data_IF_891048688629
#
_entry.id   IF_891048688629
#
_cell.length_a   1.000
_cell.length_b   1.000
_cell.length_c   1.000
_cell.angle_alpha   90.00
_cell.angle_beta   90.00
_cell.angle_gamma   90.00
#
_symmetry.space_group_name_H-M   'P 1'
#
loop_
_entity.id
_entity.type
_entity.pdbx_description
1 polymer ?
#
# COMPACT_ATOMS: atom_id res chain seq x y z
N UNK A 1 10.91 6.33 -7.16
CA UNK A 1 10.04 5.11 -7.34
C UNK A 1 10.65 3.95 -6.65
N UNK A 2 11.68 2.79 -6.94
CA UNK A 2 12.56 1.83 -6.54
C UNK A 2 12.66 1.80 -4.80
N UNK A 3 13.37 3.24 -4.68
CA UNK A 3 13.57 3.39 -2.93
C UNK A 3 12.41 2.62 -2.49
N UNK A 4 11.26 3.55 -2.60
CA UNK A 4 9.62 3.35 -1.90
C UNK A 4 9.85 1.81 -2.13
N UNK A 5 9.18 1.06 -3.22
CA UNK A 5 9.29 0.33 -3.47
C UNK A 5 9.88 -0.83 -3.25
N UNK A 6 11.25 -0.90 -2.80
CA UNK A 6 12.10 -1.76 -1.42
C UNK A 6 11.30 -1.55 -0.32
N UNK A 7 11.50 -0.46 0.11
CA UNK A 7 10.82 -0.66 1.37
C UNK A 7 9.02 -1.02 1.63
N UNK A 8 8.73 -0.98 0.53
CA UNK A 8 6.71 -1.85 1.03
C UNK A 8 7.62 -3.17 0.99
N UNK A 9 8.45 -3.88 0.63
CA UNK A 9 9.06 -4.99 0.66
C UNK A 9 9.04 -5.06 2.24
N UNK A 10 9.44 -4.55 2.19
CA UNK A 10 9.60 -4.46 3.93
C UNK A 10 8.54 -4.38 5.06
N UNK A 11 7.58 -3.60 4.76
CA UNK A 11 6.79 -2.98 5.33
C UNK A 11 5.42 -4.39 5.35
N UNK A 12 5.45 -5.33 3.84
CA UNK A 12 5.00 -6.42 3.79
C UNK A 12 5.23 -7.05 4.48
N UNK A 13 6.67 -7.51 5.07
CA UNK A 13 7.42 -8.52 6.16
C UNK A 13 6.86 -8.42 7.33
N UNK A 14 7.13 -7.05 7.62
CA UNK A 14 6.14 -6.26 9.06
C UNK A 14 4.61 -7.13 9.25
N UNK A 15 3.69 -6.63 8.18
CA UNK A 15 2.55 -7.39 8.42
C UNK A 15 2.43 -7.98 8.85
N UNK A 16 3.35 -9.10 8.00
CA UNK A 16 3.22 -10.25 7.94
C UNK A 16 3.98 -11.35 8.85
N UNK A 17 4.62 -10.48 9.61
CA UNK A 17 4.62 -11.14 10.68
C UNK A 17 4.17 -10.67 11.99
N UNK A 18 3.78 -9.79 11.89
CA UNK A 18 2.16 -9.30 12.93
C UNK A 18 1.24 -10.28 12.73
N UNK A 19 0.94 -10.92 11.29
CA UNK A 19 0.12 -11.85 11.76
C UNK A 19 0.08 -13.18 11.58
N UNK A 20 1.36 -14.00 11.40
CA UNK A 20 1.90 -14.42 12.31
C UNK A 20 2.23 -14.62 13.86
N UNK A 21 2.86 -13.77 14.28
CA UNK A 21 2.44 -13.43 15.81
C UNK A 21 1.41 -13.71 16.68
N UNK A 22 -0.21 -13.03 16.02
CA UNK A 22 -1.15 -13.12 16.53
C UNK A 22 -2.02 -14.68 16.07
N UNK A 23 -1.67 -15.10 15.05
CA UNK A 23 -2.08 -16.60 14.57
C UNK A 23 -1.21 -17.56 15.59
N UNK A 24 0.42 -17.93 15.61
CA UNK A 24 1.01 -18.63 16.42
C UNK A 24 0.27 -18.94 17.57
N UNK A 25 0.40 -20.56 17.83
CA UNK A 25 -0.25 -20.85 19.09
C UNK A 25 -1.76 -20.83 19.19
N UNK A 26 -2.53 -20.34 18.20
CA UNK A 26 -3.90 -20.35 18.71
C UNK A 26 -4.65 -21.94 18.89
N UNK A 27 -5.32 -21.74 19.83
CA UNK A 27 -5.77 -23.29 20.17
C UNK A 27 -7.01 -22.91 19.41
N UNK A 28 -8.04 -24.32 19.36
CA UNK A 28 -9.28 -24.02 18.32
C UNK A 28 -10.53 -23.59 18.86
N UNK A 29 -10.24 -23.62 20.06
CA UNK A 29 -11.01 -22.56 21.02
C UNK A 29 -11.15 -20.90 20.33
N UNK A 30 -10.10 -20.70 20.60
CA UNK A 30 -9.99 -19.47 20.03
C UNK A 30 -9.84 -19.00 18.48
N UNK A 31 -9.56 -19.99 17.63
CA UNK A 31 -10.28 -20.26 16.01
C UNK A 31 -11.34 -19.74 15.51
N UNK A 32 -12.23 -20.29 16.48
CA UNK A 32 -13.89 -20.18 16.68
C UNK A 32 -14.49 -19.40 17.11
N UNK A 33 -13.74 -18.53 18.22
CA UNK A 33 -14.36 -17.56 18.94
C UNK A 33 -14.46 -16.15 18.10
N UNK A 34 -12.95 -16.40 17.64
CA UNK A 34 -12.28 -14.44 16.73
C UNK A 34 -12.70 -14.72 15.49
N UNK A 35 -13.64 -16.04 14.72
CA UNK A 35 -14.19 -16.09 13.56
C UNK A 35 -13.13 -16.04 12.58
N UNK A 36 -11.65 -16.32 13.01
CA UNK A 36 -10.38 -17.22 12.15
C UNK A 36 -10.92 -18.41 11.46
N UNK A 37 -11.80 -18.77 12.16
CA UNK A 37 -12.23 -20.66 11.43
C UNK A 37 -12.17 -20.71 10.08
N UNK A 38 -13.00 -19.70 9.17
CA UNK A 38 -12.71 -20.21 7.67
C UNK A 38 -11.42 -20.00 7.04
N UNK A 39 -10.48 -18.92 7.59
CA UNK A 39 -9.28 -18.51 7.53
C UNK A 39 -8.58 -19.96 7.53
N UNK A 40 -8.47 -20.50 8.93
CA UNK A 40 -8.21 -21.69 9.38
C UNK A 40 -8.27 -22.60 8.12
N UNK A 41 -9.60 -23.19 7.98
CA UNK A 41 -10.06 -24.57 7.20
C UNK A 41 -8.90 -24.39 5.85
N UNK A 42 -9.13 -23.04 4.95
CA UNK A 42 -8.09 -22.70 4.28
C UNK A 42 -6.56 -22.30 3.86
N UNK A 43 -5.95 -22.28 4.86
CA UNK A 43 -4.66 -21.93 5.01
C UNK A 43 -4.21 -22.24 6.62
N UNK A 44 -4.79 -23.35 7.93
CA UNK A 44 -4.47 -22.90 8.71
C UNK A 44 -3.88 -21.83 9.67
N UNK A 45 -2.97 -21.57 9.87
CA UNK A 45 -2.08 -20.34 10.36
C UNK A 45 -1.53 -19.83 9.75
N UNK A 46 -1.05 -20.43 8.43
CA UNK A 46 -0.26 -19.88 7.49
C UNK A 46 -0.31 -18.15 6.97
N UNK A 47 0.48 -17.43 6.33
CA UNK A 47 0.16 -16.06 5.87
C UNK A 47 -0.10 -16.20 4.85
N UNK A 48 -1.00 -16.26 4.33
CA UNK A 48 -1.79 -15.78 3.28
C UNK A 48 -2.29 -14.63 2.63
N UNK A 49 -1.81 -14.03 1.52
CA UNK A 49 -1.61 -12.71 1.35
C UNK A 49 -3.16 -12.11 1.06
N UNK A 50 -4.29 -11.51 1.61
CA UNK A 50 -5.52 -11.28 1.05
C UNK A 50 -5.93 -10.06 1.41
N UNK A 51 -7.07 -9.36 1.28
CA UNK A 51 -7.61 -8.17 1.90
C UNK A 51 -8.39 -9.34 3.15
N UNK A 52 -9.00 -8.15 3.98
CA UNK A 52 -9.97 -8.56 5.02
C UNK A 52 -11.14 -9.19 4.58
N UNK A 53 -11.85 -8.92 3.38
CA UNK A 53 -12.84 -9.17 2.62
C UNK A 53 -12.86 -11.13 2.44
N UNK A 54 -11.35 -11.76 2.44
CA UNK A 54 -10.91 -12.57 1.69
C UNK A 54 -10.75 -12.45 0.11
N UNK A 55 -10.63 -10.90 -0.26
CA UNK A 55 -10.33 -11.13 -1.61
C UNK A 55 -8.50 -11.51 -1.86
N UNK A 56 -7.96 -12.65 -2.87
CA UNK A 56 -6.74 -12.88 -3.05
C UNK A 56 -5.96 -11.48 -3.35
N UNK A 57 -4.58 -11.17 -3.13
CA UNK A 57 -3.19 -10.10 -3.56
C UNK A 57 -3.41 -10.90 -5.13
N UNK A 58 -3.97 -10.19 -6.32
CA UNK A 58 -3.49 -10.50 -7.00
C UNK A 58 -2.96 -9.20 -8.02
N UNK A 59 -2.14 -9.25 -9.30
CA UNK A 59 -1.75 -8.60 -10.17
C UNK A 59 -2.41 -7.21 -10.57
N UNK A 60 -3.71 -7.89 -10.24
CA UNK A 60 -5.03 -6.90 -10.83
C UNK A 60 -4.95 -5.92 -9.96
N UNK A 61 -4.44 -5.71 -9.04
CA UNK A 61 -4.57 -4.78 -7.89
C UNK A 61 -3.28 -3.90 -8.21
N UNK A 62 -2.20 -3.63 -9.08
CA UNK A 62 -1.14 -2.54 -9.44
C UNK A 62 -2.10 -2.12 -10.40
N UNK A 63 -1.66 -0.54 -10.61
CA UNK A 63 -2.49 0.13 -11.28
C UNK A 63 -1.36 1.41 -12.04
N UNK A 64 -0.34 0.94 -13.18
CA UNK A 64 0.37 1.41 -13.73
C UNK A 64 0.15 1.67 -15.10
N UNK A 65 0.36 2.82 -15.92
CA UNK A 65 0.17 2.70 -16.99
C UNK A 65 1.23 3.14 -17.93
N UNK A 66 2.77 4.12 -16.74
CA UNK A 66 3.42 4.52 -17.66
C UNK A 66 3.47 6.38 -17.79
N UNK A 67 2.70 7.12 -17.88
CA UNK A 67 2.51 8.19 -17.65
C UNK A 67 2.64 8.62 -16.26
N UNK A 68 4.14 9.72 -16.23
CA UNK A 68 4.21 10.01 -14.70
C UNK A 68 3.37 10.80 -14.21
N UNK A 69 2.44 11.04 -14.74
CA UNK A 69 1.70 12.27 -13.82
C UNK A 69 -0.13 11.35 -13.42
N UNK A 70 -0.17 10.73 -14.18
CA UNK A 70 -0.99 9.78 -13.98
C UNK A 70 -0.27 8.61 -12.72
N UNK A 71 0.68 7.70 -13.08
CA UNK A 71 1.09 6.89 -11.93
C UNK A 71 1.79 7.41 -11.08
N UNK A 72 2.14 8.55 -10.37
CA UNK A 72 2.11 9.08 -9.19
C UNK A 72 1.04 9.63 -8.87
N UNK A 73 0.02 10.30 -9.51
CA UNK A 73 -1.22 10.76 -8.75
C UNK A 73 -1.86 9.26 -8.38
N UNK A 74 -1.76 8.03 -8.73
CA UNK A 74 -2.03 6.44 -8.34
C UNK A 74 -1.59 6.65 -7.06
N UNK A 75 0.14 6.81 -7.56
CA UNK A 75 0.99 5.97 -5.94
C UNK A 75 0.59 7.12 -4.81
N UNK A 76 0.05 8.11 -4.96
CA UNK A 76 -0.46 9.22 -4.03
C UNK A 76 -1.75 9.12 -3.46
N UNK A 77 -2.73 7.99 -4.28
CA UNK A 77 -4.08 7.86 -3.80
C UNK A 77 -3.51 6.67 -3.13
N UNK A 78 -2.73 5.73 -3.11
CA UNK A 78 -2.53 4.13 -3.05
C UNK A 78 -2.28 4.52 -1.21
N UNK A 79 -1.16 5.39 -1.03
CA UNK A 79 -0.66 5.92 0.51
C UNK A 79 -1.98 5.97 1.12
N UNK A 80 -2.67 7.17 0.83
CA UNK A 80 -3.94 7.64 1.25
C UNK A 80 -5.03 6.46 1.90
N UNK A 81 -5.34 5.32 1.02
CA UNK A 81 -5.95 4.20 1.43
C UNK A 81 -5.45 3.43 2.01
N UNK A 82 -4.22 3.61 2.34
CA UNK A 82 -3.24 2.42 3.18
C UNK A 82 -3.21 3.34 4.45
N UNK A 83 -3.09 4.58 4.81
CA UNK A 83 -2.96 5.42 5.50
C UNK A 83 -4.30 5.37 6.43
N UNK A 84 -5.89 5.27 5.81
CA UNK A 84 -6.91 5.08 6.36
C UNK A 84 -6.88 3.67 6.91
N UNK A 85 -6.57 3.17 6.29
CA UNK A 85 -6.64 1.35 6.80
C UNK A 85 -6.11 1.19 8.19
N UNK A 86 -4.70 1.70 7.99
CA UNK A 86 -3.89 1.46 9.40
C UNK A 86 -5.06 2.34 10.54
N UNK A 87 -4.99 3.76 9.93
CA UNK A 87 -6.55 4.11 11.48
C UNK A 87 -7.42 3.82 11.48
N UNK A 88 -7.81 2.65 10.66
CA UNK A 88 -9.13 1.68 10.83
C UNK A 88 -8.41 0.81 11.77
N UNK A 89 -7.40 0.32 12.06
CA UNK A 89 -7.06 -0.72 12.54
C UNK A 89 -6.36 -0.09 13.96
N UNK A 90 -5.62 1.18 13.85
CA UNK A 90 -5.87 1.19 15.33
C UNK A 90 -6.97 2.18 16.38
N UNK A 91 -8.15 2.29 15.72
CA UNK A 91 -9.24 2.43 16.45
C UNK A 91 -9.97 1.32 16.95
N UNK A 92 -9.62 -0.30 16.15
CA UNK A 92 -10.14 -1.16 16.90
C UNK A 92 -9.10 -2.00 17.75
N UNK A 93 -7.69 -2.05 17.87
CA UNK A 93 -6.86 -2.35 18.51
C UNK A 93 -6.44 -1.36 19.41
N UNK A 94 -5.90 -1.97 20.91
CA UNK A 94 -4.89 -1.48 22.12
C UNK A 94 -3.96 -1.70 22.24
N UNK A 95 -3.67 -2.89 22.14
CA UNK A 95 -2.49 -3.82 21.89
C UNK A 95 -1.01 -2.99 21.67
N UNK A 96 -0.14 -2.53 22.72
CA UNK A 96 1.28 -2.18 22.20
C UNK A 96 1.95 -2.63 21.36
N UNK A 97 2.02 -3.90 21.30
CA UNK A 97 2.76 -4.60 20.70
C UNK A 97 2.19 -4.70 19.21
N UNK A 98 0.94 -4.87 18.59
CA UNK A 98 0.18 -4.13 17.51
C UNK A 98 0.51 -2.85 17.28
N UNK A 99 -0.23 -1.88 18.20
CA UNK A 99 -0.46 -0.67 17.65
C UNK A 99 1.42 0.26 17.05
N UNK A 100 1.88 -0.38 17.62
CA UNK A 100 3.57 0.92 17.69
C UNK A 100 3.90 0.26 16.20
N UNK A 101 4.22 -1.00 16.09
CA UNK A 101 4.55 -0.89 14.20
C UNK A 101 3.51 -0.89 13.54
N UNK A 102 2.07 -0.67 13.67
CA UNK A 102 1.06 0.04 12.90
C UNK A 102 1.00 1.26 12.24
N UNK A 103 1.75 2.22 13.82
CA UNK A 103 1.97 3.70 13.87
C UNK A 103 3.05 3.89 13.02
N UNK A 104 4.39 2.93 12.91
CA UNK A 104 4.83 3.56 12.55
C UNK A 104 4.70 3.13 10.83
N UNK A 105 4.22 2.08 10.12
CA UNK A 105 3.66 1.99 9.09
C UNK A 105 2.99 3.41 8.46
N UNK A 106 1.95 3.31 9.34
CA UNK A 106 1.15 4.39 9.14
C UNK A 106 1.81 5.88 8.74
N UNK A 107 2.98 6.44 9.55
CA UNK A 107 3.84 7.34 9.41
C UNK A 107 4.44 6.91 8.20
N UNK A 108 4.84 5.77 8.18
CA UNK A 108 5.67 5.66 6.64
C UNK A 108 4.99 6.75 5.37
N UNK A 109 3.31 5.78 5.31
CA UNK A 109 2.41 6.09 4.02
C UNK A 109 2.27 7.69 4.22
N UNK A 110 2.41 8.51 4.96
CA UNK A 110 2.52 9.94 5.21
C UNK A 110 3.33 10.52 4.53
N UNK A 111 4.98 10.21 4.99
CA UNK A 111 5.88 10.60 3.98
C UNK A 111 6.06 10.19 2.55
N UNK A 112 5.48 8.88 2.49
CA UNK A 112 5.45 8.13 0.77
C UNK A 112 4.35 9.12 0.38
N UNK A 113 3.07 9.63 0.79
CA UNK A 113 2.39 10.63 -0.04
C UNK A 113 3.18 11.48 0.08
N UNK A 114 3.41 12.69 0.74
CA UNK A 114 4.42 13.50 0.90
C UNK A 114 5.70 13.58 -0.59
N UNK A 115 6.10 12.43 -0.49
CA UNK A 115 7.53 12.03 -1.76
C UNK A 115 6.97 11.81 -3.28
N UNK A 116 5.52 11.51 -3.48
CA UNK A 116 5.00 11.17 -4.16
C UNK A 116 4.28 12.66 -5.39
N UNK A 117 3.71 13.58 -3.89
CA UNK A 117 3.71 14.96 -4.07
C UNK A 117 4.92 15.52 -4.27
N UNK A 118 5.66 15.35 -3.67
CA UNK A 118 6.69 16.36 -4.14
C UNK A 118 7.57 15.93 -5.52
N UNK A 119 7.34 14.46 -6.31
CA UNK A 119 8.13 14.44 -7.55
C UNK A 119 6.42 14.20 -8.36
N UNK A 120 5.86 14.77 -8.15
CA UNK A 120 4.45 15.36 -9.26
C UNK A 120 4.54 16.79 -9.10
N UNK A 121 5.09 17.14 -8.43
CA UNK A 121 5.60 18.54 -8.69
C UNK A 121 6.45 19.33 -9.58
N UNK A 122 7.39 18.34 -9.35
CA UNK A 122 9.00 18.46 -10.04
C UNK A 122 8.41 18.48 -11.48
N UNK A 123 7.70 16.74 -11.55
CA UNK A 123 7.17 16.79 -12.95
C UNK A 123 6.20 17.62 -13.92
N UNK A 124 5.51 18.31 -13.14
CA UNK A 124 4.49 19.25 -13.17
C UNK A 124 5.66 20.75 -13.70
N UNK A 125 6.85 20.56 -12.97
CA UNK A 125 7.21 21.73 -13.24
C UNK A 125 8.49 22.06 -14.48
N UNK A 126 8.19 20.91 -15.19
CA UNK A 126 9.42 20.52 -16.33
C UNK A 126 8.34 20.58 -17.64
N UNK A 127 7.40 20.41 -17.31
CA UNK A 127 5.92 20.61 -18.58
C UNK A 127 5.40 21.98 -18.68
N UNK A 128 4.84 22.53 -20.01
CA UNK A 128 4.49 23.80 -20.39
C UNK A 128 2.98 23.78 -19.40
N UNK A 129 3.52 24.73 -18.40
CA UNK A 129 2.29 25.16 -17.95
C UNK A 129 1.22 25.91 -18.03
N UNK A 130 0.92 26.07 -19.52
CA UNK A 130 -0.38 26.29 -20.42
C UNK A 130 -1.13 24.98 -20.61
N UNK A 131 -0.38 23.92 -20.73
CA UNK A 131 -0.90 22.71 -20.93
C UNK A 131 -0.17 21.32 -20.54
N UNK A 132 -0.43 21.13 -19.13
CA UNK A 132 0.54 19.47 -18.69
C UNK A 132 0.14 18.80 -19.30
N UNK A 133 -0.89 18.30 -20.19
CA UNK A 133 -1.47 17.11 -20.46
C UNK A 133 -1.63 17.05 -22.14
N UNK A 134 -0.91 17.58 -22.81
CA UNK A 134 -0.65 17.69 -24.45
C UNK A 134 0.18 16.99 -24.63
N UNK A 135 0.91 15.87 -24.08
CA UNK A 135 1.86 14.92 -23.76
C UNK A 135 2.15 14.01 -22.65
N UNK A 136 2.20 13.23 -23.34
CA UNK A 136 3.30 12.14 -22.15
C UNK A 136 4.74 12.59 -22.50
N UNK A 137 4.81 12.49 -20.78
CA UNK A 137 6.77 13.01 -20.74
C UNK A 137 7.32 11.79 -20.62
N UNK A 138 6.93 10.58 -20.41
CA UNK A 138 8.00 9.55 -20.72
C UNK A 138 7.94 9.26 -22.08
N UNK A 139 7.10 9.47 -23.13
CA UNK A 139 7.03 8.54 -24.52
C UNK A 139 7.18 9.97 -25.21
N UNK A 140 6.59 11.14 -25.12
CA UNK A 140 6.27 12.15 -26.25
C UNK A 140 7.85 13.51 -26.22
N UNK A 141 8.91 12.32 -26.48
CA UNK A 141 10.20 13.68 -26.06
C UNK A 141 10.81 13.84 -27.74
N UNK A 142 9.54 15.44 -28.08
CA UNK A 142 10.27 16.60 -28.60
C UNK A 142 10.19 16.10 -30.05
N UNK A 143 10.08 15.06 -31.05
CA UNK A 143 9.76 14.84 -31.90
C UNK A 143 8.76 14.97 -32.90
N UNK A 144 7.54 15.30 -32.53
CA UNK A 144 6.36 15.11 -32.87
C UNK A 144 5.39 17.08 -32.78
N UNK A 145 6.10 17.35 -33.66
CA UNK A 145 5.36 19.12 -33.91
C UNK A 145 6.09 19.82 -34.35
N UNK A 146 6.33 19.95 -36.34
CA UNK A 146 5.92 20.91 -36.84
C UNK A 146 4.57 20.90 -37.01
#
# INVERSE_FOLDING_TARGET
>A
LTDIGTEELAHLEMVATIVHQLTRNLSMEEIEKSGFANYYVDHTVGVWPQAASGFPFTAAQFQVTGDPITDLMEDMAAEQKARTTYDNILRLIKEPDVCEPIKFLRMREVVHFQRFGEALRIVQDRLDSRNFYAFNPAFDTGECGD
#
